data_IF_529776828792
#
_entry.id   IF_529776828792
#
_cell.length_a   1.000
_cell.length_b   1.000
_cell.length_c   1.000
_cell.angle_alpha   90.00
_cell.angle_beta   90.00
_cell.angle_gamma   90.00
#
_symmetry.space_group_name_H-M   'P 1'
#
loop_
_entity.id
_entity.type
_entity.pdbx_description
1 polymer ?
#
# COMPACT_ATOMS: atom_id res chain seq x y z
N UNK A 1 5.40 41.02 2.31
CA UNK A 1 5.64 40.08 1.95
C UNK A 1 5.02 39.84 0.57
N UNK A 2 5.44 39.67 -0.31
CA UNK A 2 4.24 39.77 -1.58
C UNK A 2 3.44 38.66 -1.84
N UNK A 3 2.53 38.33 -1.73
CA UNK A 3 1.50 37.14 -2.15
C UNK A 3 1.87 36.60 -3.42
N UNK A 4 2.94 35.91 -3.56
CA UNK A 4 2.88 35.00 -4.85
C UNK A 4 1.54 34.65 -5.64
N UNK A 5 1.00 34.90 -6.24
CA UNK A 5 -0.08 34.28 -7.30
C UNK A 5 0.37 32.97 -7.38
N UNK A 6 -1.07 31.83 -6.95
CA UNK A 6 -0.95 30.78 -7.18
C UNK A 6 -0.87 30.09 -8.43
N UNK A 7 0.29 29.46 -8.81
CA UNK A 7 0.04 29.25 -10.05
C UNK A 7 -0.58 28.36 -10.76
N UNK A 8 -1.26 28.16 -11.88
CA UNK A 8 -2.69 28.04 -12.09
C UNK A 8 -2.30 26.91 -13.51
N UNK A 9 -2.77 25.85 -13.66
CA UNK A 9 -2.46 25.05 -14.84
C UNK A 9 -3.84 24.55 -15.42
N UNK A 10 -3.98 24.46 -16.52
CA UNK A 10 -5.20 23.61 -16.91
C UNK A 10 -4.43 22.25 -17.53
N UNK A 11 -5.58 21.28 -17.72
CA UNK A 11 -5.17 20.07 -18.23
C UNK A 11 -6.78 19.50 -18.70
N UNK A 12 -6.54 18.18 -19.44
CA UNK A 12 -7.91 17.99 -19.97
C UNK A 12 -8.19 16.75 -19.24
N UNK A 13 -6.66 16.02 -17.96
CA UNK A 13 -7.52 14.67 -17.65
C UNK A 13 -5.79 14.64 -16.64
N UNK A 14 -6.27 14.72 -15.31
CA UNK A 14 -5.35 14.79 -14.35
C UNK A 14 -5.47 13.39 -13.87
N UNK A 15 -4.39 12.40 -13.54
CA UNK A 15 -3.96 11.24 -12.39
C UNK A 15 -3.42 11.63 -11.58
N UNK A 16 -4.13 11.10 -10.59
CA UNK A 16 -3.41 11.15 -9.22
C UNK A 16 -3.03 9.70 -8.41
N UNK A 17 -1.47 9.83 -8.69
CA UNK A 17 -1.06 8.78 -8.36
C UNK A 17 -0.53 7.77 -9.46
N UNK A 18 1.04 7.70 -9.70
CA UNK A 18 1.72 7.21 -10.61
C UNK A 18 2.08 6.05 -10.45
N UNK A 19 1.34 5.28 -9.89
CA UNK A 19 1.48 3.47 -10.04
C UNK A 19 0.87 2.59 -10.48
N UNK A 20 1.00 1.62 -10.94
CA UNK A 20 0.50 0.55 -11.99
C UNK A 20 -0.66 1.05 -12.86
N UNK A 21 -1.72 1.22 -11.77
CA UNK A 21 -3.24 1.80 -11.93
C UNK A 21 -3.15 3.07 -12.78
N UNK A 22 -2.44 3.83 -12.52
CA UNK A 22 -2.72 5.53 -13.11
C UNK A 22 -1.73 5.53 -13.73
N UNK A 23 -0.64 4.97 -14.31
CA UNK A 23 0.09 4.90 -15.58
C UNK A 23 -0.70 3.81 -16.74
N UNK A 24 -1.25 2.81 -16.30
CA UNK A 24 -2.06 2.12 -17.22
C UNK A 24 -3.29 3.28 -17.52
N UNK A 25 -3.88 4.20 -16.79
CA UNK A 25 -5.07 4.85 -16.98
C UNK A 25 -4.71 6.05 -18.01
N UNK A 26 -3.44 6.48 -17.76
CA UNK A 26 -2.76 7.13 -18.89
C UNK A 26 -2.39 6.74 -19.84
N UNK A 27 -1.63 6.00 -20.28
CA UNK A 27 -1.26 5.28 -21.51
C UNK A 27 -2.90 4.91 -21.95
N UNK A 28 -3.62 4.22 -21.53
CA UNK A 28 -5.32 4.05 -22.32
C UNK A 28 -5.71 5.41 -22.73
N UNK A 29 -5.69 6.33 -21.95
CA UNK A 29 -6.17 7.86 -22.20
C UNK A 29 -5.59 8.02 -23.11
N UNK A 30 -4.47 7.80 -23.38
CA UNK A 30 -3.57 8.30 -24.97
C UNK A 30 -4.16 7.68 -26.07
N UNK A 31 -4.06 6.68 -25.78
CA UNK A 31 -4.49 5.65 -26.96
C UNK A 31 -5.85 6.15 -27.34
N UNK A 32 -6.52 6.32 -26.27
CA UNK A 32 -8.07 6.83 -27.22
C UNK A 32 -7.87 8.16 -27.19
N UNK A 33 -6.65 9.15 -27.69
CA UNK A 33 -6.61 10.03 -28.36
C UNK A 33 -6.75 11.02 -27.81
N UNK A 34 -6.77 10.88 -26.39
CA UNK A 34 -6.23 11.96 -25.11
C UNK A 34 -4.85 12.43 -25.69
N UNK A 35 -4.38 14.09 -25.28
CA UNK A 35 -3.19 14.38 -25.86
C UNK A 35 -2.83 15.50 -24.47
N UNK A 36 -3.79 15.99 -23.74
CA UNK A 36 -3.25 17.02 -22.59
C UNK A 36 -3.84 16.18 -20.90
N UNK A 37 -2.42 14.89 -21.07
CA UNK A 37 -2.74 14.34 -19.90
C UNK A 37 -1.38 14.20 -19.09
N UNK A 38 -1.54 15.05 -17.68
CA UNK A 38 -0.98 14.87 -16.43
C UNK A 38 -0.85 14.05 -15.53
N UNK A 39 0.25 13.10 -15.04
CA UNK A 39 0.04 12.45 -14.07
C UNK A 39 0.96 12.88 -12.79
N UNK A 40 0.77 13.15 -11.19
CA UNK A 40 0.53 13.49 -9.95
C UNK A 40 1.43 11.85 -9.12
N UNK A 41 2.67 12.23 -9.16
CA UNK A 41 2.92 11.02 -8.10
C UNK A 41 3.78 11.81 -6.70
N UNK A 42 3.58 11.30 -5.77
CA UNK A 42 4.00 11.84 -4.67
C UNK A 42 5.57 10.88 -4.24
N UNK A 43 6.16 9.99 -4.72
CA UNK A 43 6.90 9.57 -4.56
C UNK A 43 7.71 9.96 -5.25
N UNK A 44 9.50 10.10 -5.18
CA UNK A 44 10.34 9.96 -6.01
C UNK A 44 10.58 9.47 -7.60
N UNK A 45 9.61 8.45 -7.99
CA UNK A 45 9.49 8.03 -9.42
C UNK A 45 8.03 7.26 -9.74
N UNK A 46 7.67 6.27 -10.54
CA UNK A 46 6.63 6.63 -11.16
C UNK A 46 6.76 4.67 -10.67
N UNK A 47 5.80 4.06 -10.64
CA UNK A 47 5.77 2.28 -10.50
C UNK A 47 4.82 2.12 -9.24
N UNK A 48 5.07 3.27 -8.12
CA UNK A 48 4.05 2.89 -7.09
C UNK A 48 4.90 1.84 -6.16
N UNK A 49 3.90 0.98 -5.58
CA UNK A 49 4.02 -0.60 -5.18
C UNK A 49 4.94 -1.67 -5.39
N UNK A 50 4.98 -1.57 -6.91
CA UNK A 50 5.32 -2.75 -7.82
C UNK A 50 6.90 -2.37 -7.66
N UNK A 51 7.39 -1.11 -7.43
CA UNK A 51 9.08 -1.35 -7.25
C UNK A 51 9.69 -1.98 -6.24
N UNK A 52 8.57 -2.39 -5.11
CA UNK A 52 9.37 -3.05 -3.89
C UNK A 52 8.65 -4.63 -3.94
N UNK A 53 7.69 -5.00 -5.11
CA UNK A 53 7.48 -6.27 -5.34
C UNK A 53 8.44 -6.96 -6.21
N UNK A 54 9.61 -7.00 -6.07
CA UNK A 54 10.26 -8.11 -6.69
C UNK A 54 10.27 -9.57 -6.73
N UNK A 55 8.99 -10.05 -6.16
CA UNK A 55 8.65 -11.75 -6.73
C UNK A 55 8.35 -11.10 -8.20
N UNK A 56 7.81 -12.69 -8.88
CA UNK A 56 7.38 -13.12 -9.55
C UNK A 56 5.42 -12.62 -9.60
N UNK A 57 4.75 -12.92 -10.51
CA UNK A 57 3.52 -12.70 -10.36
C UNK A 57 2.67 -11.72 -11.62
N UNK A 58 3.42 -10.49 -11.72
CA UNK A 58 2.91 -10.04 -12.93
C UNK A 58 2.46 -9.73 -13.88
N UNK A 59 2.29 -9.38 -15.21
CA UNK A 59 2.15 -9.36 -16.21
C UNK A 59 2.04 -10.38 -17.32
N UNK A 60 1.26 -12.01 -16.50
CA UNK A 60 0.41 -12.54 -17.35
C UNK A 60 -0.62 -12.23 -18.02
N UNK A 61 -1.10 -11.79 -17.50
CA UNK A 61 -2.52 -11.21 -18.62
C UNK A 61 -2.25 -10.21 -19.34
N UNK A 62 -1.77 -9.37 -19.21
CA UNK A 62 -0.96 -8.01 -19.98
C UNK A 62 -0.05 -8.31 -20.94
N UNK A 63 0.54 -9.00 -20.75
CA UNK A 63 1.52 -8.89 -21.43
C UNK A 63 2.18 -10.13 -22.17
N UNK A 64 1.48 -11.09 -21.58
CA UNK A 64 1.61 -12.58 -21.83
C UNK A 64 3.13 -13.42 -21.31
N UNK A 65 3.77 -12.61 -20.42
CA UNK A 65 5.02 -12.76 -19.73
C UNK A 65 4.92 -12.73 -18.17
N UNK A 66 5.46 -13.65 -17.55
CA UNK A 66 5.93 -13.62 -15.94
C UNK A 66 6.69 -12.65 -15.92
N UNK A 67 6.48 -11.52 -15.02
CA UNK A 67 7.42 -10.22 -14.76
C UNK A 67 6.92 -10.30 -13.12
N UNK A 68 8.18 -9.43 -12.92
CA UNK A 68 8.34 -9.33 -11.39
C UNK A 68 7.65 -7.87 -11.20
N UNK A 69 7.48 -6.75 -10.29
CA UNK A 69 6.49 -6.13 -9.86
C UNK A 69 7.25 -4.74 -10.68
N UNK A 70 8.97 -4.73 -10.29
CA UNK A 70 9.67 -3.58 -11.34
C UNK A 70 9.80 -3.88 -12.29
N UNK A 71 9.69 -4.75 -13.25
CA UNK A 71 9.57 -4.99 -14.79
C UNK A 71 8.45 -4.76 -15.21
N UNK A 72 7.26 -5.21 -14.75
CA UNK A 72 5.80 -4.49 -14.67
C UNK A 72 5.76 -2.76 -14.92
N UNK A 73 6.59 -2.43 -14.10
CA UNK A 73 6.44 -1.28 -13.75
C UNK A 73 7.49 -0.26 -14.60
N UNK A 74 8.52 -0.77 -15.03
CA UNK A 74 8.89 -0.69 -16.71
C UNK A 74 8.36 -0.05 -17.67
N UNK A 75 7.92 -1.60 -17.77
CA UNK A 75 6.96 -1.58 -18.90
C UNK A 75 6.20 -0.20 -19.15
N UNK A 76 5.21 -0.06 -18.17
CA UNK A 76 4.77 1.07 -18.04
C UNK A 76 4.84 2.86 -18.44
N UNK A 77 6.31 2.34 -17.95
CA UNK A 77 7.09 3.80 -17.67
C UNK A 77 7.63 4.08 -18.95
N UNK A 78 8.31 3.32 -19.16
CA UNK A 78 8.59 3.19 -20.84
C UNK A 78 7.43 3.84 -21.73
N UNK A 79 6.31 3.03 -21.63
CA UNK A 79 5.01 3.31 -22.42
C UNK A 79 4.55 5.14 -22.09
N UNK A 80 4.31 5.53 -21.22
CA UNK A 80 4.77 7.02 -20.52
C UNK A 80 5.66 7.94 -21.53
N UNK A 81 6.66 7.72 -21.08
CA UNK A 81 8.03 8.58 -21.42
C UNK A 81 7.79 8.36 -23.35
N UNK A 82 7.50 7.45 -24.20
CA UNK A 82 7.10 6.82 -25.64
C UNK A 82 6.46 8.02 -26.05
N UNK A 83 5.27 7.79 -25.16
CA UNK A 83 3.83 8.96 -25.68
C UNK A 83 4.25 10.31 -24.66
N UNK A 84 5.12 10.74 -24.17
CA UNK A 84 5.30 12.06 -23.81
C UNK A 84 4.20 12.58 -23.29
N UNK A 85 3.58 11.26 -22.44
CA UNK A 85 2.56 12.01 -21.06
C UNK A 85 3.39 12.25 -19.83
N UNK A 86 3.18 14.03 -19.81
CA UNK A 86 3.89 14.81 -18.50
C UNK A 86 3.75 14.03 -16.93
N UNK A 87 3.91 14.06 -16.76
CA UNK A 87 4.44 13.58 -14.99
C UNK A 87 5.41 14.54 -13.91
N UNK A 88 5.02 15.24 -12.61
CA UNK A 88 5.49 15.27 -11.82
C UNK A 88 5.28 14.36 -10.64
N UNK A 89 6.64 14.09 -10.26
CA UNK A 89 6.93 13.14 -9.44
C UNK A 89 7.29 14.28 -7.95
N UNK A 90 7.13 14.17 -6.16
CA UNK A 90 7.61 14.25 -5.25
C UNK A 90 6.43 15.57 -5.09
N UNK A 91 5.35 15.33 -5.58
CA UNK A 91 4.03 16.03 -5.69
C UNK A 91 2.84 15.67 -5.24
N UNK A 92 2.35 16.13 -4.29
CA UNK A 92 1.63 15.16 -2.95
C UNK A 92 -0.01 16.02 -3.50
N UNK A 93 -0.99 15.64 -3.58
CA UNK A 93 -2.45 16.31 -3.96
C UNK A 93 -3.10 16.87 -2.52
N UNK A 94 -3.70 17.52 -2.35
CA UNK A 94 -3.81 17.70 -1.03
C UNK A 94 -5.42 18.06 -0.77
N UNK A 95 -6.04 18.12 -2.14
CA UNK A 95 -7.52 18.73 -2.15
C UNK A 95 -7.93 18.31 -3.63
N UNK A 96 -9.38 18.38 -3.81
CA UNK A 96 -10.25 18.28 -5.11
C UNK A 96 -11.16 19.08 -4.56
N UNK A 97 -11.67 19.92 -5.95
CA UNK A 97 -12.81 20.45 -5.47
C UNK A 97 -13.84 19.59 -6.52
N UNK A 98 -14.71 20.27 -6.59
CA UNK A 98 -16.38 19.80 -7.24
C UNK A 98 -16.25 20.18 -8.86
N UNK A 99 -15.34 21.73 -8.78
CA UNK A 99 -15.75 21.99 -9.51
C UNK A 99 -14.06 21.50 -10.77
N UNK A 100 -13.53 20.40 -10.29
CA UNK A 100 -12.37 19.47 -10.38
C UNK A 100 -10.82 20.32 -10.57
N UNK A 101 -10.92 21.32 -9.31
CA UNK A 101 -10.00 21.95 -9.54
C UNK A 101 -8.75 21.11 -8.69
N UNK A 102 -8.20 20.60 -8.70
CA UNK A 102 -6.78 19.88 -8.19
C UNK A 102 -5.72 21.09 -7.08
N UNK A 103 -5.68 20.67 -6.35
CA UNK A 103 -4.93 21.48 -5.33
C UNK A 103 -3.61 20.32 -5.52
N UNK A 104 -2.13 20.77 -5.61
CA UNK A 104 -1.19 19.96 -5.19
C UNK A 104 0.03 20.95 -4.77
N UNK A 105 0.64 19.74 -4.49
CA UNK A 105 2.09 20.91 -3.69
C UNK A 105 3.33 20.31 -3.84
N UNK A 106 4.42 20.51 -4.09
CA UNK A 106 5.61 19.96 -4.19
C UNK A 106 7.13 20.86 -3.76
N UNK A 107 8.33 20.61 -3.77
CA UNK A 107 9.40 21.45 -3.18
C UNK A 107 10.03 22.56 -4.35
N UNK A 108 9.32 22.60 -5.59
CA UNK A 108 9.90 23.52 -6.65
C UNK A 108 9.02 24.63 -6.64
N UNK A 109 7.67 24.27 -6.66
CA UNK A 109 6.61 25.14 -7.39
C UNK A 109 5.76 25.72 -5.77
N UNK A 110 5.83 24.86 -4.49
CA UNK A 110 4.98 25.63 -3.75
C UNK A 110 3.79 24.64 -4.37
N UNK A 111 2.94 25.46 -3.22
CA UNK A 111 1.35 24.88 -3.90
C UNK A 111 0.89 25.71 -4.77
N UNK A 112 0.28 24.43 -5.89
CA UNK A 112 -0.31 25.23 -7.19
C UNK A 112 -1.48 24.55 -7.37
N UNK A 113 -2.36 24.70 -8.29
CA UNK A 113 -3.91 24.66 -8.81
C UNK A 113 -3.57 23.40 -10.19
N UNK A 114 -4.17 23.16 -10.29
CA UNK A 114 -4.71 22.35 -11.48
C UNK A 114 -6.04 22.31 -11.78
N UNK A 115 -7.13 22.80 -12.58
CA UNK A 115 -8.67 23.42 -13.37
C UNK A 115 -7.98 21.21 -14.06
N UNK A 116 -8.87 20.69 -13.83
CA UNK A 116 -8.50 19.43 -14.86
C UNK A 116 -10.47 19.39 -15.50
N UNK A 117 -10.34 18.60 -16.81
CA UNK A 117 -11.19 18.24 -17.39
C UNK A 117 -11.49 16.93 -16.85
N UNK A 118 -10.86 16.44 -16.29
CA UNK A 118 -11.66 15.05 -15.82
C UNK A 118 -9.91 14.67 -14.43
N UNK A 119 -10.53 13.53 -14.04
CA UNK A 119 -9.19 12.96 -12.80
C UNK A 119 -9.54 11.89 -12.43
N UNK A 120 -8.76 11.56 -12.21
CA UNK A 120 -8.47 9.60 -12.47
C UNK A 120 -7.59 9.76 -10.98
N UNK A 121 -8.55 8.69 -9.75
CA UNK A 121 -7.73 8.42 -8.77
C UNK A 121 -7.25 7.22 -8.31
N UNK A 122 -6.23 7.08 -8.82
CA UNK A 122 -5.06 5.91 -8.75
C UNK A 122 -4.30 5.95 -7.43
N UNK A 123 -4.86 6.39 -6.11
CA UNK A 123 -3.76 6.52 -4.91
C UNK A 123 -3.27 4.97 -4.16
N UNK A 124 -3.88 3.96 -4.64
CA UNK A 124 -3.77 2.54 -4.38
C UNK A 124 -4.52 2.56 -2.64
N UNK A 125 -3.42 2.20 -1.84
CA UNK A 125 -3.79 1.60 -0.33
C UNK A 125 -2.75 1.84 0.75
N UNK A 126 -3.16 1.32 1.89
CA UNK A 126 -1.91 1.33 3.05
C UNK A 126 -2.49 0.07 3.29
N UNK A 127 -1.55 -0.44 4.34
CA UNK A 127 -1.78 -1.76 5.45
C UNK A 127 -2.28 -1.33 6.33
N UNK A 128 -3.33 -1.89 6.76
CA UNK A 128 -3.16 -1.63 8.31
C UNK A 128 -2.38 -2.15 9.90
N UNK A 129 -2.41 -0.80 10.12
CA UNK A 129 -1.10 -0.61 11.10
C UNK A 129 -1.69 -1.20 12.43
N UNK A 130 -1.00 -1.54 13.29
CA UNK A 130 -0.79 -1.74 14.32
C UNK A 130 -2.06 -1.37 15.54
N UNK A 131 -1.95 0.06 15.29
CA UNK A 131 -3.59 1.33 15.98
C UNK A 131 -4.77 0.67 15.32
N UNK A 132 -5.00 -0.13 14.20
CA UNK A 132 -6.24 -0.71 13.85
C UNK A 132 -6.41 -1.96 14.36
N UNK A 133 -5.19 -2.66 15.08
CA UNK A 133 -5.56 -3.96 14.71
C UNK A 133 -5.97 -4.09 16.46
N UNK A 134 -5.94 -3.10 17.59
CA UNK A 134 -6.18 -2.83 19.34
C UNK A 134 -5.35 -4.19 19.59
N UNK A 135 -3.83 -4.57 19.23
CA UNK A 135 -3.34 -5.80 19.71
C UNK A 135 -2.65 -5.12 21.51
N UNK A 136 -2.98 -5.81 22.61
CA UNK A 136 -2.73 -5.22 23.76
C UNK A 136 -1.00 -5.09 23.78
N UNK A 137 -0.47 -4.44 25.19
CA UNK A 137 1.04 -4.48 25.18
C UNK A 137 1.52 -3.28 24.94
N UNK A 138 2.85 -2.57 24.87
CA UNK A 138 3.30 -1.92 24.02
C UNK A 138 3.40 -1.50 22.67
N UNK A 139 4.17 -0.36 22.15
CA UNK A 139 4.19 0.14 21.10
C UNK A 139 6.12 0.28 20.77
N UNK A 140 6.82 -0.66 20.82
CA UNK A 140 8.11 -0.64 21.37
C UNK A 140 8.96 -0.50 19.32
N UNK A 141 9.92 -0.27 19.17
CA UNK A 141 10.34 -0.49 17.97
C UNK A 141 10.28 -2.06 17.43
N UNK A 142 10.57 -2.09 16.25
CA UNK A 142 10.66 -4.02 16.03
C UNK A 142 9.23 -4.24 15.05
N UNK A 143 8.14 -3.25 15.10
CA UNK A 143 6.54 -3.78 14.63
C UNK A 143 6.49 -3.35 13.41
N UNK A 144 6.29 -3.48 11.95
CA UNK A 144 5.87 -3.16 11.19
C UNK A 144 5.29 -3.71 10.50
N UNK A 145 4.46 -3.17 9.41
CA UNK A 145 3.44 -3.81 8.45
C UNK A 145 4.95 -4.32 6.98
N UNK A 146 4.10 -5.83 6.52
CA UNK A 146 4.94 -6.55 5.87
C UNK A 146 5.36 -5.61 4.81
N UNK A 147 4.49 -4.92 4.14
CA UNK A 147 5.20 -4.13 2.94
C UNK A 147 5.85 -2.75 3.56
N UNK A 148 5.89 -2.45 4.82
CA UNK A 148 6.95 -1.58 5.19
C UNK A 148 8.28 -2.30 5.14
N UNK A 149 8.32 -3.36 5.82
CA UNK A 149 9.57 -4.65 5.89
C UNK A 149 10.09 -4.94 4.75
N UNK A 150 9.02 -5.27 3.45
CA UNK A 150 9.42 -5.24 2.24
C UNK A 150 10.10 -4.26 1.47
N UNK A 151 9.54 -2.49 1.93
CA UNK A 151 10.48 -1.40 1.42
C UNK A 151 11.74 -1.45 1.99
N UNK A 152 11.62 -1.84 2.96
CA UNK A 152 13.31 -1.81 4.32
C UNK A 152 14.19 -2.93 3.10
N UNK A 153 13.68 -3.83 3.30
CA UNK A 153 14.52 -5.06 2.21
C UNK A 153 15.12 -5.05 0.88
N UNK A 154 14.07 -4.80 0.17
CA UNK A 154 14.08 -4.84 -1.41
C UNK A 154 14.50 -3.58 -1.82
N UNK A 155 14.33 -2.19 -1.27
CA UNK A 155 14.49 -1.11 -1.67
C UNK A 155 15.73 -0.68 -0.86
N UNK A 156 15.90 -0.31 0.31
CA UNK A 156 16.52 0.35 1.04
C UNK A 156 18.02 -0.68 1.67
N UNK A 157 17.54 -1.93 1.64
CA UNK A 157 18.99 -3.13 2.08
C UNK A 157 19.27 -3.06 3.91
N UNK A 158 17.60 -2.41 4.37
CA UNK A 158 17.75 -2.57 5.85
C UNK A 158 17.13 -4.00 6.46
N UNK A 159 17.44 -4.88 7.16
CA UNK A 159 17.11 -5.79 7.90
C UNK A 159 16.15 -5.05 9.14
N UNK A 160 15.28 -5.75 9.07
CA UNK A 160 13.99 -5.20 10.28
C UNK A 160 14.10 -5.84 11.35
N UNK A 161 14.52 -7.43 11.20
CA UNK A 161 15.18 -7.82 12.32
C UNK A 161 15.51 -9.26 12.36
N UNK A 162 15.99 -10.18 13.40
CA UNK A 162 16.09 -11.54 13.20
C UNK A 162 15.30 -12.72 13.54
N UNK A 163 14.80 -12.15 14.72
CA UNK A 163 13.85 -13.44 15.21
C UNK A 163 12.43 -12.64 14.76
N UNK A 164 11.59 -13.08 13.62
CA UNK A 164 10.46 -12.68 13.13
C UNK A 164 9.30 -13.38 13.83
N UNK A 165 8.28 -12.86 13.59
CA UNK A 165 6.94 -13.63 13.94
C UNK A 165 5.58 -12.76 12.88
N UNK A 166 5.30 -12.99 11.94
CA UNK A 166 4.32 -12.53 11.16
C UNK A 166 2.83 -12.86 11.38
N UNK A 167 2.12 -11.54 11.55
CA UNK A 167 0.58 -12.13 11.38
C UNK A 167 -0.38 -11.25 10.50
N UNK A 168 -1.23 -12.77 9.96
CA UNK A 168 -1.63 -12.28 8.47
C UNK A 168 -0.83 -13.22 7.55
N UNK A 169 -1.70 -14.28 6.71
CA UNK A 169 -1.17 -15.30 5.61
C UNK A 169 -1.59 -15.00 4.70
N UNK A 170 -1.99 -13.80 4.43
CA UNK A 170 -2.22 -12.67 3.05
C UNK A 170 -1.00 -13.15 1.76
N UNK A 171 -0.95 -13.05 0.61
CA UNK A 171 0.30 -13.54 -0.27
C UNK A 171 1.32 -12.43 0.35
N UNK A 172 1.53 -10.87 0.56
CA UNK A 172 2.30 -10.47 1.08
C UNK A 172 2.95 -11.06 2.78
N UNK A 173 2.29 -11.19 3.27
CA UNK A 173 3.27 -11.95 4.57
C UNK A 173 3.31 -13.25 4.42
N UNK A 174 3.39 -13.77 3.36
CA UNK A 174 3.92 -15.32 3.07
C UNK A 174 5.12 -15.01 2.07
N UNK A 175 5.13 -14.46 1.17
CA UNK A 175 6.08 -13.81 0.16
C UNK A 175 7.37 -12.79 1.19
N UNK A 176 6.87 -12.50 2.59
CA UNK A 176 7.41 -11.81 3.26
C UNK A 176 8.17 -12.86 4.51
N UNK A 177 7.59 -13.75 4.68
CA UNK A 177 8.37 -14.95 5.28
C UNK A 177 9.57 -15.45 4.79
N UNK A 178 9.37 -15.81 3.56
CA UNK A 178 10.12 -16.03 2.07
C UNK A 178 11.36 -15.57 2.49
N UNK A 179 11.07 -14.64 2.25
CA UNK A 179 12.47 -12.76 1.83
C UNK A 179 12.78 -12.92 2.78
N UNK A 180 12.64 -12.54 4.02
CA UNK A 180 13.39 -12.41 5.59
C UNK A 180 14.00 -13.18 6.38
N UNK A 181 13.37 -14.57 5.38
CA UNK A 181 14.53 -16.32 5.69
C UNK A 181 15.41 -16.45 4.47
N UNK A 182 15.43 -15.89 3.01
CA UNK A 182 16.81 -15.90 2.38
C UNK A 182 17.78 -14.28 2.63
N UNK A 183 17.16 -13.54 3.32
CA UNK A 183 18.11 -12.50 3.94
C UNK A 183 18.82 -12.83 5.39
N UNK A 184 18.78 -14.09 6.09
CA UNK A 184 19.42 -14.62 7.31
C UNK A 184 18.57 -14.20 8.18
N UNK A 185 17.23 -14.06 8.28
CA UNK A 185 16.30 -13.66 9.43
C UNK A 185 15.74 -15.30 9.44
N UNK A 186 15.45 -15.14 10.87
CA UNK A 186 14.80 -16.60 11.32
C UNK A 186 12.97 -16.16 11.68
N UNK A 187 12.24 -16.87 10.76
CA UNK A 187 10.62 -17.10 10.47
C UNK A 187 10.31 -17.87 11.54
N UNK A 188 9.75 -17.29 12.88
CA UNK A 188 9.06 -18.62 13.95
C UNK A 188 7.71 -19.50 13.68
N UNK A 189 7.06 -18.61 12.87
CA UNK A 189 5.57 -18.48 12.89
C UNK A 189 4.84 -17.39 11.75
N UNK A 190 4.56 -18.23 11.29
CA UNK A 190 3.14 -17.14 10.44
C UNK A 190 1.94 -17.36 11.09
N UNK A 191 1.37 -16.16 11.74
CA UNK A 191 -0.14 -16.41 12.26
C UNK A 191 -1.10 -16.34 11.58
N UNK A 192 -2.41 -16.62 11.51
CA UNK A 192 -3.79 -16.37 10.56
C UNK A 192 -4.90 -16.80 12.09
N UNK A 193 -5.60 -15.50 11.58
CA UNK A 193 -6.88 -15.50 12.16
C UNK A 193 -7.66 -16.56 12.21
N UNK A 194 -7.83 -16.37 10.76
CA UNK A 194 -8.61 -17.79 10.06
C UNK A 194 -8.59 -19.21 10.42
N UNK A 195 -9.76 -19.95 10.20
CA UNK A 195 -8.77 -21.62 10.24
C UNK A 195 -8.70 -22.32 8.46
N UNK A 196 -8.43 -21.00 8.07
CA UNK A 196 -7.61 -21.18 6.13
C UNK A 196 -6.72 -19.77 6.28
N UNK A 197 -5.63 -20.24 5.17
CA UNK A 197 -4.84 -18.88 4.79
C UNK A 197 -5.67 -18.36 3.90
N UNK A 198 -5.20 -17.00 3.74
CA UNK A 198 -5.74 -15.85 2.71
C UNK A 198 -4.75 -16.49 1.50
N UNK A 199 -3.88 -16.74 1.72
CA UNK A 199 -2.69 -16.54 0.54
C UNK A 199 -3.02 -17.73 -0.98
N UNK A 200 -2.54 -17.87 -1.93
CA UNK A 200 -2.37 -18.47 -2.68
C UNK A 200 -1.87 -19.86 -2.38
N UNK A 201 -2.25 -20.82 -2.80
CA UNK A 201 -1.79 -22.08 -2.26
C UNK A 201 -0.04 -22.03 -2.70
N UNK A 202 0.65 -21.68 -3.87
CA UNK A 202 1.30 -21.54 -4.21
C UNK A 202 2.86 -21.03 -3.77
N UNK A 203 2.26 -19.68 -3.13
CA UNK A 203 2.44 -18.88 -1.41
C UNK A 203 2.85 -19.93 -0.53
N UNK A 204 1.75 -20.52 -0.41
CA UNK A 204 2.12 -21.43 0.82
C UNK A 204 2.97 -22.14 1.20
N UNK A 205 3.14 -23.17 -0.74
CA UNK A 205 3.71 -23.94 -0.63
C UNK A 205 5.70 -23.65 -0.86
N UNK A 206 6.15 -22.38 -1.55
CA UNK A 206 6.94 -21.70 -1.83
C UNK A 206 7.55 -21.19 -0.95
N UNK A 207 6.67 -20.74 0.32
CA UNK A 207 7.20 -19.35 1.13
C UNK A 207 7.05 -19.74 2.18
N UNK A 208 6.17 -20.65 2.80
CA UNK A 208 6.51 -21.84 4.30
C UNK A 208 6.81 -23.12 4.18
N UNK A 209 6.30 -24.22 3.55
CA UNK A 209 6.26 -25.24 3.46
C UNK A 209 8.36 -25.63 2.93
N UNK A 210 8.43 -25.35 1.95
CA UNK A 210 10.42 -25.25 1.24
C UNK A 210 11.01 -24.39 2.57
N UNK A 211 10.73 -24.01 3.22
CA UNK A 211 11.35 -23.27 4.37
C UNK A 211 11.52 -23.47 5.82
N UNK A 212 10.30 -24.36 5.73
CA UNK A 212 9.65 -25.41 7.37
C UNK A 212 9.64 -24.38 7.91
N UNK A 213 8.46 -23.32 7.41
CA UNK A 213 8.19 -22.37 8.61
C UNK A 213 6.49 -22.50 8.90
N UNK A 214 6.45 -22.64 10.37
CA UNK A 214 5.23 -23.10 10.58
C UNK A 214 4.19 -22.33 10.22
N UNK A 215 2.79 -22.10 9.71
CA UNK A 215 1.28 -21.56 9.70
C UNK A 215 0.85 -22.44 10.83
N UNK A 216 0.38 -21.24 11.74
CA UNK A 216 -0.55 -21.56 12.78
C UNK A 216 -1.89 -20.83 12.21
N UNK A 217 -2.58 -21.46 11.90
CA UNK A 217 -4.21 -21.26 11.51
C UNK A 217 -4.72 -21.20 13.28
N UNK A 218 -6.08 -20.50 13.06
CA UNK A 218 -6.70 -20.04 14.09
C UNK A 218 -5.91 -19.43 15.61
N UNK A 219 -5.10 -18.62 15.07
CA UNK A 219 -4.46 -17.97 15.91
C UNK A 219 -4.15 -16.77 15.67
N UNK A 220 -3.74 -15.42 16.96
CA UNK A 220 -3.74 -14.22 16.65
C UNK A 220 -2.43 -13.85 17.47
N UNK A 221 -1.96 -12.94 17.97
CA UNK A 221 -0.55 -12.39 18.59
C UNK A 221 -2.30 -11.38 19.57
N UNK A 222 -1.88 -12.01 20.86
CA UNK A 222 -2.50 -11.21 21.62
C UNK A 222 -2.18 -10.01 22.54
N UNK A 223 -0.51 -10.33 22.97
CA UNK A 223 -0.15 -9.25 23.63
C UNK A 223 1.24 -9.12 22.68
N UNK A 224 1.49 -7.76 23.09
CA UNK A 224 2.99 -7.38 22.31
C UNK A 224 4.52 -6.87 23.85
N UNK A 225 5.05 -7.59 24.16
CA UNK A 225 5.90 -7.19 24.42
C UNK A 225 7.35 -6.49 24.99
N UNK A 226 7.96 -6.11 25.35
CA UNK A 226 9.26 -4.91 25.22
C UNK A 226 8.66 -3.69 25.33
N UNK A 227 9.81 -2.47 25.69
CA UNK A 227 9.94 -1.31 25.85
C UNK A 227 9.95 -0.44 25.17
N UNK A 228 11.67 -0.56 24.62
CA UNK A 228 12.41 0.66 23.56
C UNK A 228 12.02 -0.78 21.99
N UNK A 229 12.19 -2.12 22.07
CA UNK A 229 12.51 -3.06 21.37
C UNK A 229 11.60 -4.15 21.65
N UNK A 230 11.21 -4.41 20.68
CA UNK A 230 10.25 -5.73 20.25
C UNK A 230 10.97 -6.89 21.53
N UNK A 231 10.35 -7.89 22.20
CA UNK A 231 11.40 -9.03 22.90
C UNK A 231 10.22 -9.90 23.02
N UNK A 232 9.22 -10.05 22.52
CA UNK A 232 8.44 -11.12 21.95
C UNK A 232 7.15 -10.62 21.89
N UNK A 233 6.38 -12.09 21.03
CA UNK A 233 4.78 -11.59 21.29
C UNK A 233 4.05 -12.86 22.27
N UNK A 234 2.58 -12.61 22.92
CA UNK A 234 1.61 -13.49 23.71
C UNK A 234 0.95 -14.40 22.24
N UNK A 235 1.02 -15.35 22.07
CA UNK A 235 -0.28 -15.47 20.90
C UNK A 235 -1.31 -16.49 21.59
N UNK A 236 -2.36 -16.67 21.04
CA UNK A 236 -3.04 -17.75 21.38
C UNK A 236 -4.40 -18.29 20.05
N UNK A 237 -4.55 -19.23 20.37
CA UNK A 237 -5.97 -19.70 19.60
C UNK A 237 -6.82 -18.86 20.22
N UNK A 238 -7.82 -18.93 18.75
CA UNK A 238 -8.96 -17.96 18.94
C UNK A 238 -10.21 -19.24 18.45
N UNK A 239 -11.22 -18.57 18.89
CA UNK A 239 -12.61 -19.28 19.31
C UNK A 239 -13.43 -18.86 17.85
N UNK A 240 -14.65 -19.51 17.78
CA UNK A 240 -15.91 -19.45 16.68
C UNK A 240 -16.26 -17.97 16.31
N UNK A 241 -15.75 -16.95 17.81
CA UNK A 241 -16.10 -15.88 17.20
C UNK A 241 -14.96 -15.02 17.65
N UNK A 242 -13.92 -15.30 16.96
CA UNK A 242 -12.56 -15.05 16.87
C UNK A 242 -12.00 -14.31 18.17
N UNK A 243 -12.22 -14.49 19.11
CA UNK A 243 -11.97 -14.16 20.46
C UNK A 243 -10.83 -15.12 20.89
N UNK A 244 -9.37 -14.69 21.55
CA UNK A 244 -8.42 -15.41 22.00
C UNK A 244 -8.84 -16.01 23.45
N UNK A 245 -8.47 -17.64 23.49
CA UNK A 245 -8.59 -18.42 24.28
C UNK A 245 -7.75 -18.55 25.42
N UNK A 246 -7.91 -17.89 26.83
CA UNK A 246 -6.72 -17.75 27.55
C UNK A 246 -5.98 -19.33 27.80
N UNK A 247 -6.24 -20.06 27.87
CA UNK A 247 -5.56 -21.71 28.03
C UNK A 247 -4.43 -21.96 27.43
N UNK A 248 -4.93 -21.25 26.19
CA UNK A 248 -3.98 -21.52 24.50
C UNK A 248 -2.51 -20.60 24.92
N UNK A 249 -2.63 -19.52 25.28
CA UNK A 249 -1.44 -18.63 25.19
C UNK A 249 -0.26 -18.71 25.44
N UNK A 250 0.42 -19.04 24.41
CA UNK A 250 1.92 -19.49 24.41
C UNK A 250 2.78 -18.03 24.18
N UNK A 251 3.88 -17.48 25.21
CA UNK A 251 5.33 -16.77 24.82
C UNK A 251 5.99 -16.84 23.62
N UNK A 252 6.30 -16.18 22.33
CA UNK A 252 6.91 -16.36 21.29
C UNK A 252 8.21 -15.16 21.52
N UNK A 253 9.28 -15.85 21.76
CA UNK A 253 10.40 -14.45 21.93
C UNK A 253 11.04 -14.29 20.42
N UNK A 254 10.97 -12.82 20.17
CA UNK A 254 10.76 -12.32 18.84
C UNK A 254 11.09 -11.14 18.91
N UNK A 255 12.65 -10.48 17.90
CA UNK A 255 12.73 -8.63 17.96
C UNK A 255 11.67 -8.14 16.72
N UNK A 256 10.62 -8.74 16.42
CA UNK A 256 9.85 -8.47 14.84
C UNK A 256 9.09 -8.91 15.03
N UNK A 257 7.57 -8.14 14.86
CA UNK A 257 6.25 -8.66 14.60
C UNK A 257 5.93 -7.92 12.79
N UNK A 258 5.85 -8.53 11.90
CA UNK A 258 5.04 -8.53 11.01
C UNK A 258 3.55 -8.19 10.49
N UNK A 259 2.76 -7.37 10.56
CA UNK A 259 1.51 -7.42 10.23
C UNK A 259 1.32 -7.29 8.69
N UNK A 260 0.46 -8.25 8.57
CA UNK A 260 -0.27 -8.48 7.05
C UNK A 260 -1.89 -8.83 7.33
N UNK A 261 -2.34 -7.91 8.07
CA UNK A 261 -3.99 -7.88 8.35
C UNK A 261 -4.89 -7.26 7.38
N UNK A 262 -4.21 -7.30 6.35
CA UNK A 262 -5.55 -6.30 5.38
C UNK A 262 -4.70 -4.88 5.14
N UNK A 263 -5.52 -4.41 3.86
CA UNK A 263 -5.38 -3.20 2.92
C UNK A 263 -6.32 -2.17 3.50
N UNK A 264 -6.08 -0.74 3.84
CA UNK A 264 -6.78 0.45 3.81
C UNK A 264 -6.60 1.08 2.46
N UNK A 265 -7.69 1.62 1.74
CA UNK A 265 -7.86 2.05 0.48
C UNK A 265 -7.60 4.06 0.88
N UNK A 266 -6.42 4.50 0.40
CA UNK A 266 -6.28 5.62 0.29
C UNK A 266 -7.21 6.73 -0.72
N UNK A 267 -8.43 7.06 0.31
CA UNK A 267 -9.59 7.22 -0.50
C UNK A 267 -10.49 8.50 0.62
N UNK A 268 -9.21 8.76 1.03
CA UNK A 268 -9.37 10.50 1.76
C UNK A 268 -10.06 11.69 0.48
N UNK A 269 -8.98 11.77 -0.51
CA UNK A 269 -9.56 12.59 -1.37
C UNK A 269 -11.04 12.49 -1.81
N UNK A 270 -11.52 11.05 -2.21
CA UNK A 270 -12.52 11.15 -2.41
C UNK A 270 -14.03 11.20 -1.59
N UNK A 271 -13.81 11.18 -0.39
CA UNK A 271 -14.83 11.47 0.59
C UNK A 271 -14.73 12.37 0.73
N UNK A 272 -13.51 13.43 0.94
CA UNK A 272 -13.75 14.95 0.84
C UNK A 272 -14.73 15.60 -0.27
N UNK A 273 -14.17 15.04 -1.70
CA UNK A 273 -14.76 15.45 -2.47
C UNK A 273 -16.16 15.25 -2.66
N UNK A 274 -16.27 14.35 -1.90
CA UNK A 274 -18.17 13.79 -2.20
C UNK A 274 -18.48 14.60 -1.11
N UNK A 275 -18.30 14.53 -0.05
CA UNK A 275 -18.70 15.70 1.40
C UNK A 275 -18.97 17.13 1.02
N UNK A 276 -17.89 17.94 0.03
CA UNK A 276 -17.90 19.25 -0.46
C UNK A 276 -18.79 19.17 -1.98
N UNK A 277 -19.09 18.01 -2.72
CA UNK A 277 -20.28 17.67 -3.67
C UNK A 277 -21.47 18.16 -3.07
N UNK A 278 -21.54 17.58 -2.07
CA UNK A 278 -23.51 17.10 -0.91
C UNK A 278 -22.95 18.95 -0.79
N UNK A 279 -22.40 19.45 0.29
CA UNK A 279 -22.17 20.41 0.54
C UNK A 279 -22.74 22.28 -0.45
N UNK A 280 -22.23 21.94 -1.77
CA UNK A 280 -22.31 22.76 -2.56
C UNK A 280 -23.80 22.48 -3.22
N UNK A 281 -24.25 21.39 -3.84
CA UNK A 281 -25.42 20.93 -4.07
C UNK A 281 -26.91 21.78 -3.24
N UNK A 282 -26.23 20.92 -2.13
CA UNK A 282 -27.25 21.59 -1.18
C UNK A 282 -27.19 23.57 -0.88
N UNK A 283 -25.99 24.12 -1.25
CA UNK A 283 -26.14 25.38 -1.05
C UNK A 283 -27.47 25.95 -2.06
N UNK A 284 -26.84 25.50 -3.27
CA UNK A 284 -27.43 25.95 -4.41
C UNK A 284 -29.06 25.67 -4.55
N UNK A 285 -29.82 25.19 -3.45
CA UNK A 285 -31.59 24.46 -3.73
C UNK A 285 -31.78 23.50 -5.01
N UNK A 286 -30.64 23.07 -5.48
CA UNK A 286 -30.95 21.90 -6.51
C UNK A 286 -30.71 20.70 -6.04
N UNK A 287 -31.84 19.55 -6.09
CA UNK A 287 -32.26 18.58 -5.62
C UNK A 287 -31.66 17.59 -6.79
N UNK A 288 -30.33 17.48 -6.86
CA UNK A 288 -29.63 16.34 -7.75
C UNK A 288 -28.95 15.27 -6.96
N UNK A 289 -29.78 14.08 -7.24
CA UNK A 289 -29.42 12.81 -6.79
C UNK A 289 -30.78 12.07 -5.94
N UNK A 290 -31.97 11.68 -6.76
CA UNK A 290 -32.43 10.82 -6.62
C UNK A 290 -32.04 9.55 -6.81
#
# INVERSE_FOLDING_TARGET
MEKKALKEIKCDLVVVGGGPAGMAAAVAAYEEGLRDILILERDDKLGGILRQCIHNGFGLHRFGEELTGPEYAARYEKMVMEYGIPFMTDTMVTGISPERVVTAQNTKEGIFKIKAGAVILAMGCRERPKGALNIAGHRPAGIYTAGTAQKFVNMKGYMPGREVVILGSGDIGLIMARRMTLEGAKVKAVLELMPYSGGLARNIEQCLNDFGIPLMLSHTVVEIHGKDRLEGVTIGKVDANRQPIPETFEYIPCDTLLLSCGLIPENELTKEYIQRSREWADGLHQPFLS
#
